data_IF_091537457032
#
_entry.id   IF_091537457032
#
_cell.length_a   1.000
_cell.length_b   1.000
_cell.length_c   1.000
_cell.angle_alpha   90.00
_cell.angle_beta   90.00
_cell.angle_gamma   90.00
#
_symmetry.space_group_name_H-M   'P 1'
#
loop_
_entity.id
_entity.type
_entity.pdbx_description
1 polymer ?
#
# COMPACT_ATOMS: atom_id res chain seq x y z
N UNK A 1 0.64 -16.85 27.12
CA UNK A 1 -0.28 -16.01 26.07
C UNK A 1 0.49 -15.81 24.66
N UNK A 2 -0.27 -15.90 24.05
CA UNK A 2 0.43 -15.39 22.61
C UNK A 2 0.05 -13.63 22.28
N UNK A 3 1.56 -13.42 22.10
CA UNK A 3 1.51 -11.87 21.89
C UNK A 3 1.80 -11.39 20.28
N UNK A 4 0.73 -10.58 19.56
CA UNK A 4 1.02 -10.24 18.37
C UNK A 4 2.19 -9.83 17.62
N UNK A 5 3.25 -9.90 18.16
CA UNK A 5 4.87 -9.53 17.73
C UNK A 5 4.98 -10.77 16.82
N UNK A 6 4.88 -11.69 17.98
CA UNK A 6 5.63 -13.56 17.27
C UNK A 6 4.42 -13.36 15.72
N UNK A 7 3.00 -13.79 15.79
CA UNK A 7 2.51 -13.58 14.94
C UNK A 7 2.71 -12.42 13.30
N UNK A 8 2.75 -11.28 14.05
CA UNK A 8 3.49 -10.07 12.51
C UNK A 8 5.01 -11.12 12.04
N UNK A 9 5.82 -11.13 12.82
CA UNK A 9 6.70 -11.48 12.05
C UNK A 9 6.68 -12.95 10.93
N UNK A 10 5.77 -13.76 11.82
CA UNK A 10 5.50 -15.26 10.72
C UNK A 10 4.70 -14.72 9.86
N UNK A 11 3.65 -14.05 9.61
CA UNK A 11 3.00 -13.32 8.46
C UNK A 11 4.24 -12.93 7.93
N UNK A 12 4.92 -11.85 8.25
CA UNK A 12 5.74 -11.17 7.03
C UNK A 12 6.57 -12.02 6.78
N UNK A 13 7.42 -13.52 7.36
CA UNK A 13 8.16 -14.51 6.84
C UNK A 13 7.19 -14.96 5.85
N UNK A 14 6.10 -15.27 5.65
CA UNK A 14 4.82 -16.40 4.83
C UNK A 14 4.73 -15.24 3.99
N UNK A 15 4.87 -14.19 3.91
CA UNK A 15 4.48 -12.84 3.17
C UNK A 15 5.74 -13.05 1.50
N UNK A 16 7.10 -12.67 2.40
CA UNK A 16 8.27 -13.17 1.66
C UNK A 16 8.57 -14.26 0.88
N UNK A 17 7.94 -15.36 1.70
CA UNK A 17 7.92 -16.91 1.25
C UNK A 17 6.85 -16.68 -0.05
N UNK A 18 5.68 -15.74 -0.69
CA UNK A 18 4.78 -15.55 -1.46
C UNK A 18 3.57 -16.80 -0.64
N UNK A 19 3.49 -17.03 0.37
CA UNK A 19 2.16 -17.52 1.24
C UNK A 19 1.61 -16.40 1.34
N UNK A 20 0.95 -15.64 0.72
CA UNK A 20 -0.16 -14.60 1.39
C UNK A 20 -1.12 -15.22 1.53
N UNK A 21 -1.93 -16.18 1.60
CA UNK A 21 -2.88 -16.67 2.78
C UNK A 21 -2.60 -16.83 3.85
N UNK A 22 -1.43 -17.94 4.44
CA UNK A 22 -0.81 -17.68 5.31
C UNK A 22 -1.05 -16.25 6.16
N UNK A 23 -0.56 -15.31 5.49
CA UNK A 23 0.19 -14.43 6.05
C UNK A 23 -0.68 -13.39 6.41
N UNK A 24 -2.14 -13.45 5.55
CA UNK A 24 -3.25 -13.25 5.38
C UNK A 24 -4.08 -13.56 7.42
N UNK A 25 -4.29 -14.84 7.31
CA UNK A 25 -4.47 -15.72 8.72
C UNK A 25 -3.75 -14.76 9.40
N UNK A 26 -2.63 -15.19 9.83
CA UNK A 26 -1.81 -14.54 10.74
C UNK A 26 -1.48 -13.53 11.53
N UNK A 27 -1.73 -12.10 10.22
CA UNK A 27 -2.62 -11.11 10.36
C UNK A 27 -3.95 -10.79 10.97
N UNK A 28 -4.21 -11.42 10.70
CA UNK A 28 -5.88 -10.95 11.09
C UNK A 28 -5.89 -11.60 12.35
N UNK A 29 -5.15 -12.59 13.43
CA UNK A 29 -5.29 -12.76 14.45
C UNK A 29 -4.26 -12.31 15.21
N UNK A 30 -3.31 -11.50 14.66
CA UNK A 30 -2.36 -10.18 15.47
C UNK A 30 -3.07 -9.03 15.18
N UNK A 31 -4.06 -8.95 14.90
CA UNK A 31 -5.18 -7.87 14.30
C UNK A 31 -6.11 -8.25 15.72
N UNK A 32 -6.64 -8.93 15.99
CA UNK A 32 -7.71 -9.33 17.35
C UNK A 32 -7.25 -8.82 18.53
N UNK A 33 -5.62 -9.67 18.46
CA UNK A 33 -5.09 -9.11 19.85
C UNK A 33 -4.59 -7.67 20.18
N UNK A 34 -4.08 -6.96 19.02
CA UNK A 34 -3.69 -5.62 19.07
C UNK A 34 -4.76 -4.71 19.05
N UNK A 35 -6.48 -4.89 18.59
CA UNK A 35 -7.32 -4.31 18.59
C UNK A 35 -7.98 -4.55 20.13
N UNK A 36 -7.95 -5.53 20.68
CA UNK A 36 -7.98 -6.16 22.15
C UNK A 36 -7.55 -5.51 23.40
N UNK A 37 -5.97 -5.08 22.89
CA UNK A 37 -4.91 -4.60 23.72
C UNK A 37 -4.99 -2.58 23.82
N UNK A 38 -5.41 -2.29 22.67
CA UNK A 38 -4.96 -0.49 22.10
C UNK A 38 -5.85 -0.27 21.49
N UNK A 39 -7.26 -0.51 21.28
CA UNK A 39 -8.06 -0.37 20.01
C UNK A 39 -7.97 -0.30 18.83
N UNK A 40 -9.24 -0.58 17.99
CA UNK A 40 -9.49 -0.80 16.44
C UNK A 40 -8.69 0.93 15.45
N UNK A 41 -8.57 2.00 16.58
CA UNK A 41 -8.29 2.91 16.07
C UNK A 41 -6.55 3.19 16.55
N UNK A 42 -6.05 2.50 17.01
CA UNK A 42 -4.73 2.71 17.30
C UNK A 42 -3.62 2.52 16.47
N UNK A 43 -2.44 2.81 16.69
CA UNK A 43 -1.36 2.43 15.55
C UNK A 43 -1.19 1.42 15.71
N UNK A 44 -0.93 0.73 16.47
CA UNK A 44 -0.88 -1.28 16.01
C UNK A 44 -1.92 -1.89 15.59
N UNK A 45 -3.35 -1.28 15.81
CA UNK A 45 -3.99 -1.95 14.80
C UNK A 45 -3.81 -1.46 13.02
N UNK A 46 -3.57 -0.15 12.72
CA UNK A 46 -2.95 0.26 11.51
C UNK A 46 -1.92 -0.18 10.76
N UNK A 47 -1.05 -0.42 11.33
CA UNK A 47 0.35 -1.39 10.69
C UNK A 47 -0.07 -2.97 10.25
N UNK A 48 -1.25 -2.80 11.20
CA UNK A 48 -1.80 -4.64 10.25
C UNK A 48 -2.74 -4.69 9.50
N UNK A 49 -3.55 -3.22 9.55
CA UNK A 49 -4.46 -3.14 8.29
C UNK A 49 -3.66 -2.57 7.03
N UNK A 50 -2.53 -2.06 7.52
CA UNK A 50 -1.64 -1.71 6.13
C UNK A 50 -1.40 -3.28 5.65
N UNK A 51 -0.87 -3.85 6.34
CA UNK A 51 -0.17 -5.20 6.10
C UNK A 51 -1.65 -5.99 5.87
N UNK A 52 -2.38 -6.45 6.06
CA UNK A 52 -3.37 -6.85 5.19
C UNK A 52 -4.27 -6.28 4.11
N UNK A 53 -3.73 -5.15 3.62
CA UNK A 53 -4.18 -4.44 2.81
C UNK A 53 -3.02 -5.12 1.74
N UNK A 54 -1.58 -4.89 1.83
CA UNK A 54 -0.94 -5.57 0.87
C UNK A 54 -0.93 -6.86 0.36
N UNK A 55 -1.45 -7.96 1.39
CA UNK A 55 -1.69 -9.45 1.35
C UNK A 55 -2.68 -9.43 0.68
N UNK A 56 -4.35 -8.79 0.43
CA UNK A 56 -5.32 -8.98 -0.41
C UNK A 56 -4.83 -8.66 -1.65
N UNK A 57 -4.13 -7.14 -1.91
CA UNK A 57 -3.20 -7.02 -3.28
C UNK A 57 -3.06 -7.83 -3.55
N UNK A 58 -1.54 -8.53 -3.19
CA UNK A 58 -1.02 -9.95 -3.64
C UNK A 58 -2.12 -10.71 -4.23
N UNK A 59 -3.12 -11.14 -3.59
CA UNK A 59 -3.86 -12.26 -3.66
C UNK A 59 -5.66 -11.86 -5.06
N UNK A 60 -5.07 -10.82 -5.14
CA UNK A 60 -6.47 -10.09 -5.76
C UNK A 60 -7.51 -9.51 -5.55
N UNK A 61 -7.70 -10.05 -4.06
CA UNK A 61 -9.24 -9.40 -2.92
C UNK A 61 -9.15 -7.78 -2.92
N UNK A 62 -9.11 -7.07 -3.85
CA UNK A 62 -8.97 -5.81 -4.27
C UNK A 62 -10.45 -4.83 -3.04
N UNK A 63 -11.27 -5.78 -3.05
CA UNK A 63 -12.07 -5.44 -1.69
C UNK A 63 -11.86 -5.05 -0.59
N UNK A 64 -10.96 -6.15 -0.37
CA UNK A 64 -10.91 -6.55 0.92
C UNK A 64 -9.38 -5.56 1.43
N UNK A 65 -8.98 -4.96 0.99
CA UNK A 65 -7.15 -4.66 0.33
C UNK A 65 -7.95 -3.37 0.35
N UNK A 66 -8.58 -2.53 -0.45
CA UNK A 66 -9.35 -1.46 -0.23
C UNK A 66 -9.44 -1.10 1.27
N UNK A 67 -10.46 -1.76 2.18
CA UNK A 67 -11.37 -1.68 3.32
C UNK A 67 -10.41 -1.43 4.43
N UNK A 68 -9.15 -2.33 4.43
CA UNK A 68 -8.53 -2.55 5.17
C UNK A 68 -7.05 -1.16 5.30
N UNK A 69 -7.09 -0.91 4.19
CA UNK A 69 -6.00 0.08 3.86
C UNK A 69 -6.60 1.53 3.80
N UNK A 70 -8.04 1.61 3.52
CA UNK A 70 -8.71 2.83 4.04
C UNK A 70 -8.28 3.18 5.87
N UNK A 71 -8.87 1.95 6.34
CA UNK A 71 -8.71 2.40 7.90
C UNK A 71 -7.42 2.50 8.64
N UNK A 72 -6.54 1.93 7.54
CA UNK A 72 -4.80 2.13 8.01
C UNK A 72 -4.37 3.56 7.78
N UNK A 73 -4.90 3.89 6.61
CA UNK A 73 -5.22 5.58 5.89
C UNK A 73 -5.64 6.14 7.29
N UNK A 74 -6.67 6.31 7.49
CA UNK A 74 -7.63 7.30 8.24
C UNK A 74 -7.12 7.81 9.61
N UNK A 75 -6.27 6.54 10.29
CA UNK A 75 -5.60 6.45 11.84
C UNK A 75 -4.50 6.96 11.42
N UNK A 76 -3.54 6.19 10.41
CA UNK A 76 -2.12 6.89 9.94
C UNK A 76 -2.26 8.58 10.01
N UNK A 77 -2.96 9.00 9.33
CA UNK A 77 -2.99 10.39 8.85
C UNK A 77 -3.63 11.70 10.29
N UNK A 78 -4.29 10.78 10.76
CA UNK A 78 -4.60 11.36 12.19
C UNK A 78 -3.22 11.32 13.27
N UNK A 79 -2.27 11.00 12.80
CA UNK A 79 -1.12 10.12 14.13
C UNK A 79 0.13 11.25 13.80
N UNK A 80 0.43 11.92 14.82
CA UNK A 80 2.27 12.71 14.48
C UNK A 80 3.09 11.54 14.41
N UNK A 81 3.82 12.01 13.14
CA UNK A 81 5.38 11.20 13.18
C UNK A 81 5.01 9.92 12.66
N UNK A 82 3.80 9.84 11.62
CA UNK A 82 3.41 8.79 10.79
C UNK A 82 3.46 9.20 9.15
N UNK A 83 4.30 10.03 9.04
CA UNK A 83 3.77 10.48 7.34
C UNK A 83 4.22 9.65 6.65
N UNK A 84 5.34 9.01 6.61
CA UNK A 84 5.83 8.02 6.01
C UNK A 84 5.25 6.92 5.83
N UNK A 85 4.12 6.31 6.65
CA UNK A 85 3.60 5.03 7.31
C UNK A 85 2.14 5.56 6.40
N UNK A 86 2.02 6.88 6.21
CA UNK A 86 0.55 7.58 5.63
C UNK A 86 0.97 7.60 4.32
N UNK A 87 1.85 8.23 3.91
CA UNK A 87 2.55 7.95 2.17
C UNK A 87 2.59 6.49 1.68
N UNK A 88 3.22 5.36 2.20
CA UNK A 88 2.84 3.98 1.95
C UNK A 88 1.57 3.81 1.59
N UNK A 89 0.77 4.07 2.98
CA UNK A 89 -0.50 3.31 2.93
C UNK A 89 -0.97 3.83 1.57
N UNK A 90 -1.30 5.03 1.41
CA UNK A 90 -1.57 5.93 -0.11
C UNK A 90 -1.32 5.40 -1.16
N UNK A 91 0.22 5.15 -1.08
CA UNK A 91 0.66 4.54 -2.50
C UNK A 91 -0.05 3.22 -2.68
N UNK A 92 -0.03 2.02 -1.75
CA UNK A 92 -0.83 0.91 -1.82
C UNK A 92 -2.10 0.58 -2.33
N UNK A 93 -3.17 2.32 -2.08
CA UNK A 93 -4.43 2.36 -1.94
C UNK A 93 -4.46 3.12 -3.48
N UNK A 94 -3.35 3.66 -3.89
CA UNK A 94 -3.10 4.02 -5.57
C UNK A 94 -2.74 2.95 -6.44
N UNK A 95 -1.94 1.33 -6.31
CA UNK A 95 -2.28 0.56 -6.49
C UNK A 95 -3.52 -0.65 -6.46
N UNK A 96 -4.30 -0.32 -5.76
CA UNK A 96 -5.40 -0.94 -5.60
C UNK A 96 -6.34 -0.37 -6.60
N UNK A 97 -6.31 1.36 -6.67
CA UNK A 97 -6.69 2.03 -7.87
C UNK A 97 -6.62 1.01 -9.18
N UNK A 98 -5.33 1.32 -9.40
CA UNK A 98 -4.89 0.83 -10.59
C UNK A 98 -5.33 -0.63 -10.93
N UNK A 99 -5.20 -1.64 -10.18
CA UNK A 99 -6.28 -2.69 -10.56
C UNK A 99 -7.42 -3.10 -10.72
N UNK A 100 -8.00 -1.96 -10.26
CA UNK A 100 -9.47 -1.58 -10.54
C UNK A 100 -9.38 -0.53 -11.79
N UNK A 101 -8.50 -0.45 -12.68
CA UNK A 101 -8.57 0.71 -13.80
C UNK A 101 -9.35 2.36 -13.08
N UNK A 102 -9.19 2.27 -11.64
CA UNK A 102 -9.70 4.00 -11.53
C UNK A 102 -8.16 4.81 -11.64
N UNK A 103 -7.30 5.12 -12.36
CA UNK A 103 -6.63 5.91 -12.80
C UNK A 103 -6.58 7.52 -12.57
N UNK A 104 -8.07 7.73 -11.98
CA UNK A 104 -8.25 9.35 -11.50
C UNK A 104 -8.01 9.47 -9.92
N UNK A 105 -8.75 8.20 -9.41
CA UNK A 105 -8.30 7.82 -7.95
C UNK A 105 -7.26 7.31 -7.37
N UNK A 106 -6.50 6.76 -8.05
CA UNK A 106 -5.21 6.09 -8.09
C UNK A 106 -4.24 7.56 -8.13
N UNK A 107 -4.43 8.50 -9.22
CA UNK A 107 -3.35 9.87 -8.98
C UNK A 107 -4.07 10.26 -7.63
N UNK A 108 -5.46 10.75 -7.61
CA UNK A 108 -6.32 11.63 -6.10
C UNK A 108 -5.47 11.39 -5.27
N UNK A 109 -5.23 9.64 -4.86
CA UNK A 109 -5.12 9.14 -3.60
C UNK A 109 -3.54 9.47 -3.18
N UNK A 110 -2.65 9.48 -4.28
CA UNK A 110 -1.41 10.13 -4.42
C UNK A 110 -0.92 11.40 -3.87
N UNK A 111 -1.80 12.27 -5.06
CA UNK A 111 -1.89 13.83 -5.08
C UNK A 111 -2.26 14.37 -3.12
N UNK A 112 -3.34 13.49 -2.62
CA UNK A 112 -3.56 14.07 -1.25
C UNK A 112 -2.73 13.68 -0.17
N UNK A 113 -1.43 13.37 -0.35
CA UNK A 113 -0.35 13.07 0.44
C UNK A 113 0.06 14.38 0.31
N UNK A 114 0.40 15.02 -0.47
CA UNK A 114 0.94 16.59 -0.44
C UNK A 114 2.30 16.69 -0.41
N UNK A 115 3.35 16.74 0.16
CA UNK A 115 4.62 16.75 0.37
C UNK A 115 5.42 14.86 0.78
N UNK A 116 4.06 14.26 1.56
CA UNK A 116 4.40 12.97 1.76
C UNK A 116 4.16 11.74 0.90
N UNK A 117 4.99 11.43 0.04
CA UNK A 117 4.24 10.92 -1.28
C UNK A 117 5.59 9.86 -1.29
N UNK A 118 5.33 8.51 -1.66
CA UNK A 118 6.56 7.37 -1.51
C UNK A 118 6.33 7.17 -3.24
N UNK A 119 7.36 6.88 -3.21
CA UNK A 119 8.24 6.04 -4.84
C UNK A 119 7.10 5.08 -5.37
N UNK A 120 6.19 4.96 -6.36
CA UNK A 120 4.91 3.95 -6.60
C UNK A 120 5.93 2.42 -7.46
N UNK A 121 7.43 2.31 -7.39
CA UNK A 121 8.18 1.42 -7.61
C UNK A 121 8.73 0.62 -6.04
N UNK A 122 8.36 -0.44 -6.33
CA UNK A 122 8.07 -1.62 -4.57
C UNK A 122 9.15 -1.62 -3.99
N UNK A 123 10.37 -1.65 -5.20
CA UNK A 123 11.72 -1.75 -4.22
C UNK A 123 12.99 -0.62 -4.12
N UNK A 124 12.22 0.94 -4.23
CA UNK A 124 12.52 1.74 -4.30
C UNK A 124 13.37 1.94 -2.78
N UNK A 125 14.61 2.42 -2.57
CA UNK A 125 14.99 2.35 -1.00
C UNK A 125 14.24 3.31 -0.27
N UNK A 126 13.70 3.75 -0.38
CA UNK A 126 12.35 4.34 0.81
C UNK A 126 12.68 5.63 1.45
N UNK A 127 11.86 6.80 0.72
CA UNK A 127 12.12 7.86 1.25
C UNK A 127 10.85 8.75 0.91
N UNK A 128 10.37 9.49 1.53
CA UNK A 128 9.41 10.03 1.30
C UNK A 128 9.90 11.39 0.41
N UNK A 129 9.09 11.79 -0.46
CA UNK A 129 9.36 13.22 -1.80
C UNK A 129 7.44 13.91 -1.31
N UNK A 130 8.03 15.68 -2.15
CA UNK A 130 6.91 16.23 -2.33
C UNK A 130 6.29 15.74 -3.92
N UNK A 131 5.13 15.56 -3.73
CA UNK A 131 4.39 14.87 -5.01
C UNK A 131 4.84 15.90 -6.33
N UNK A 132 4.94 16.79 -6.72
CA UNK A 132 5.21 17.88 -7.46
C UNK A 132 6.72 17.71 -7.89
N UNK A 133 7.84 16.98 -7.01
CA UNK A 133 8.95 16.88 -7.23
C UNK A 133 9.45 15.00 -8.11
N UNK A 134 8.32 14.62 -8.08
CA UNK A 134 8.23 13.21 -8.74
C UNK A 134 7.32 13.27 -9.89
N UNK A 135 8.50 12.23 -10.71
CA UNK A 135 8.14 11.97 -12.69
C UNK A 135 6.88 11.26 -12.35
N UNK A 136 6.08 11.01 -13.42
CA UNK A 136 4.80 10.44 -14.06
C UNK A 136 4.65 9.43 -14.89
N UNK A 137 4.23 8.41 -15.23
CA UNK A 137 3.78 7.56 -16.21
C UNK A 137 3.33 8.60 -17.69
N UNK A 138 3.69 9.06 -18.61
CA UNK A 138 3.43 9.96 -19.23
C UNK A 138 1.81 9.46 -19.70
N UNK A 139 1.53 8.48 -19.76
CA UNK A 139 0.48 8.01 -20.59
C UNK A 139 -1.10 7.78 -19.37
N UNK A 140 -0.83 7.11 -18.23
CA UNK A 140 -1.49 7.37 -17.52
C UNK A 140 -1.74 8.34 -16.24
N UNK A 141 -0.57 8.71 -15.89
CA UNK A 141 0.04 10.08 -15.08
C UNK A 141 -0.61 9.61 -13.36
N UNK A 142 -0.48 8.31 -13.40
CA UNK A 142 -0.69 7.72 -11.86
C UNK A 142 0.41 7.45 -10.78
N UNK A 143 0.66 6.95 -11.40
CA UNK A 143 2.47 5.66 -10.49
C UNK A 143 3.06 7.36 -10.73
N UNK A 144 4.01 6.90 -9.54
CA UNK A 144 4.85 8.26 -9.49
C UNK A 144 6.20 7.90 -9.19
N UNK A 145 7.41 8.55 -9.63
CA UNK A 145 8.82 8.10 -9.68
C UNK A 145 9.58 9.21 -9.02
N UNK A 146 10.94 8.52 -7.98
CA UNK A 146 11.88 9.47 -7.61
C UNK A 146 12.64 9.72 -8.94
N UNK A 147 12.87 8.89 -9.69
CA UNK A 147 13.76 8.65 -10.92
C UNK A 147 13.04 8.08 -11.79
N UNK A 148 14.13 8.28 -13.63
CA UNK A 148 13.65 7.35 -14.63
C UNK A 148 13.92 6.13 -14.13
N UNK A 149 15.24 5.44 -13.42
CA UNK A 149 15.52 4.27 -12.85
C UNK A 149 14.35 3.52 -12.55
N UNK A 150 13.49 3.96 -11.17
CA UNK A 150 12.61 3.74 -10.54
C UNK A 150 11.38 3.20 -11.28
N UNK A 151 11.01 4.54 -12.17
CA UNK A 151 9.84 4.37 -13.70
C UNK A 151 10.16 3.31 -14.26
N UNK A 152 11.71 2.71 -14.87
CA UNK A 152 12.06 1.34 -15.66
C UNK A 152 11.87 0.36 -14.93
N UNK A 153 11.94 -0.02 -13.80
CA UNK A 153 12.24 -1.22 -13.05
C UNK A 153 10.43 -1.08 -12.93
N UNK A 154 9.66 -0.29 -12.20
CA UNK A 154 8.24 -0.62 -11.96
C UNK A 154 7.46 -0.88 -13.31
N UNK A 155 8.28 -0.25 -14.38
CA UNK A 155 7.47 -0.66 -15.92
C UNK A 155 7.32 -2.35 -16.56
N UNK A 156 8.65 -2.55 -16.16
CA UNK A 156 9.21 -3.60 -16.67
C UNK A 156 7.97 -4.63 -15.13
N UNK A 157 8.43 -4.08 -14.26
CA UNK A 157 7.75 -5.31 -12.94
C UNK A 157 6.22 -5.60 -13.09
N UNK A 158 5.29 -4.44 -12.96
CA UNK A 158 3.99 -4.56 -13.31
C UNK A 158 3.58 -3.76 -13.81
N UNK A 159 3.98 -2.31 -14.10
CA UNK A 159 3.13 -0.99 -14.40
C UNK A 159 2.90 -1.29 -16.17
N UNK A 160 3.68 -1.89 -17.33
CA UNK A 160 3.51 -2.03 -18.23
C UNK A 160 1.91 -2.80 -18.75
N UNK A 161 1.69 -3.55 -18.24
CA UNK A 161 0.26 -4.43 -18.44
C UNK A 161 -0.70 -4.20 -17.53
N UNK A 162 -0.78 -3.17 -16.57
CA UNK A 162 -1.79 -2.17 -16.30
C UNK A 162 -2.06 -0.74 -17.00
N UNK A 163 -1.09 0.17 -17.41
CA UNK A 163 -0.99 1.46 -17.71
C UNK A 163 -1.22 0.84 -19.72
N UNK A 164 -1.20 -0.28 -20.17
CA UNK A 164 -1.76 -0.41 -21.56
C UNK A 164 -3.42 -0.76 -21.88
N UNK A 165 -3.60 -1.69 -20.32
CA UNK A 165 -4.69 -2.57 -20.18
C UNK A 165 -6.16 -1.27 -20.25
N UNK A 166 -5.61 0.01 -19.76
CA UNK A 166 -6.22 1.40 -19.59
C UNK A 166 -7.05 1.61 -20.70
N UNK A 167 -6.13 1.47 -22.04
CA UNK A 167 -6.25 1.85 -23.78
C UNK A 167 -7.25 1.16 -24.21
N UNK A 168 -7.96 -0.23 -23.67
CA UNK A 168 -8.88 -1.13 -24.21
C UNK A 168 -10.39 -1.03 -23.11
N UNK A 169 -10.13 -0.52 -22.09
CA UNK A 169 -11.77 0.05 -21.38
C UNK A 169 -11.90 1.84 -22.36
N UNK A 170 -11.63 2.47 -22.86
CA UNK A 170 -11.92 3.59 -23.60
C UNK A 170 -12.77 3.27 -24.83
#
# INVERSE_FOLDING_TARGET
MTTAIPLSNQARNLSVSGDHRGAIRLHQRALEIKVRAHGIDSIQAALTFNALGEEYLAVGELRDAEAALKLAKKIREAASGQEFDAAVTRENLGRVYEKKGDWKGAKAIREGGGDHVTCSNENCPGETFAYSALKRCSACQAPVYCTASCQKADWVARHKVLCQSRTKAA
#
